data_IF_793746816701
#
_entry.id   IF_793746816701
#
_cell.length_a   1.000
_cell.length_b   1.000
_cell.length_c   1.000
_cell.angle_alpha   90.00
_cell.angle_beta   90.00
_cell.angle_gamma   90.00
#
_symmetry.space_group_name_H-M   'P 1'
#
loop_
_entity.id
_entity.type
_entity.pdbx_description
1 polymer ?
#
# COMPACT_ATOMS: atom_id res chain seq x y z
N UNK A 1 -31.56 0.74 11.86
CA UNK A 1 -31.21 1.62 11.66
C UNK A 1 -30.09 1.62 11.69
N UNK A 2 -29.55 1.46 10.93
CA UNK A 2 -27.99 0.72 11.21
C UNK A 2 -26.85 2.23 11.56
N UNK A 3 -26.26 1.91 12.89
CA UNK A 3 -25.52 2.87 12.96
C UNK A 3 -24.48 2.72 12.81
N UNK A 4 -24.23 3.23 11.24
CA UNK A 4 -22.62 3.65 10.98
C UNK A 4 -22.31 4.93 11.67
N UNK A 5 -21.17 4.23 12.75
CA UNK A 5 -20.50 5.03 14.00
C UNK A 5 -19.94 5.82 12.94
N UNK A 6 -19.58 7.23 13.42
CA UNK A 6 -18.81 8.23 12.90
C UNK A 6 -17.09 7.92 13.06
N UNK A 7 -17.21 6.99 14.13
CA UNK A 7 -16.07 6.70 14.61
C UNK A 7 -14.92 5.42 13.60
N UNK A 8 -15.99 5.19 12.54
CA UNK A 8 -15.45 4.13 12.07
C UNK A 8 -15.09 4.80 10.27
N UNK A 9 -16.07 5.51 9.97
CA UNK A 9 -16.44 6.35 8.56
C UNK A 9 -14.41 7.70 8.19
N UNK A 10 -14.51 7.96 9.36
CA UNK A 10 -13.56 8.99 9.64
C UNK A 10 -12.33 8.22 9.47
N UNK A 11 -12.07 7.28 9.76
CA UNK A 11 -10.83 6.74 10.00
C UNK A 11 -10.48 5.63 8.06
N UNK A 12 -11.49 5.18 8.09
CA UNK A 12 -11.52 4.68 6.87
C UNK A 12 -11.18 5.20 5.79
N UNK A 13 -11.59 6.50 5.68
CA UNK A 13 -11.65 7.63 4.69
C UNK A 13 -9.98 7.69 4.49
N UNK A 14 -9.44 8.27 5.74
CA UNK A 14 -8.16 8.31 5.83
C UNK A 14 -7.37 7.42 5.77
N UNK A 15 -7.20 6.32 6.46
CA UNK A 15 -6.53 5.13 5.70
C UNK A 15 -6.59 4.46 4.37
N UNK A 16 -7.99 4.69 3.76
CA UNK A 16 -7.82 4.64 2.41
C UNK A 16 -7.14 5.43 1.46
N UNK A 17 -7.23 6.14 1.62
CA UNK A 17 -7.00 7.43 1.24
C UNK A 17 -5.67 7.09 0.95
N UNK A 18 -4.62 7.28 2.42
CA UNK A 18 -3.23 7.42 2.50
C UNK A 18 -2.70 6.22 1.92
N UNK A 19 -3.61 4.78 1.98
CA UNK A 19 -3.28 3.92 1.34
C UNK A 19 -3.31 3.68 -0.26
N UNK A 20 -4.32 4.39 -0.81
CA UNK A 20 -4.75 4.83 -2.36
C UNK A 20 -3.52 5.16 -2.52
N UNK A 21 -2.98 6.90 -2.43
CA UNK A 21 -2.04 7.55 -2.93
C UNK A 21 -0.51 6.65 -2.46
N UNK A 22 -0.46 5.88 -1.59
CA UNK A 22 1.03 4.62 -1.08
C UNK A 22 0.71 3.77 -2.15
N UNK A 23 -0.17 3.20 -2.99
CA UNK A 23 0.45 2.37 -3.68
C UNK A 23 0.45 2.87 -4.80
N UNK A 24 -0.58 4.00 -5.12
CA UNK A 24 -0.02 4.59 -6.59
C UNK A 24 1.79 5.16 -6.46
N UNK A 25 2.00 5.43 -5.74
CA UNK A 25 3.20 6.11 -5.43
C UNK A 25 4.20 5.02 -5.45
N UNK A 26 3.93 3.89 -4.88
CA UNK A 26 4.80 2.52 -5.05
C UNK A 26 4.58 1.84 -7.04
N UNK A 27 3.85 2.04 -7.33
CA UNK A 27 3.36 1.86 -8.57
C UNK A 27 4.32 2.96 -9.93
N UNK A 28 4.24 4.52 -9.19
CA UNK A 28 4.46 5.03 -10.33
C UNK A 28 6.53 4.77 -9.87
N UNK A 29 6.69 5.33 -8.58
CA UNK A 29 8.46 4.79 -7.89
C UNK A 29 8.94 3.40 -8.09
N UNK A 30 8.23 2.68 -8.65
CA UNK A 30 8.24 0.94 -8.18
C UNK A 30 10.35 0.38 -8.46
N UNK A 31 10.73 1.16 -9.43
CA UNK A 31 12.25 1.07 -9.36
C UNK A 31 12.92 1.14 -8.46
N UNK A 32 12.68 2.78 -7.96
CA UNK A 32 13.06 3.14 -6.77
C UNK A 32 12.89 3.02 -5.65
N UNK A 33 11.61 2.63 -5.19
CA UNK A 33 11.46 1.53 -4.08
C UNK A 33 12.26 0.27 -3.87
N UNK A 34 12.45 -0.74 -5.05
CA UNK A 34 12.82 -1.33 -4.91
C UNK A 34 14.28 -1.69 -4.85
N UNK A 35 15.05 -0.35 -5.54
CA UNK A 35 16.33 0.23 -5.06
C UNK A 35 16.61 0.33 -3.58
N UNK A 36 15.73 1.46 -2.78
CA UNK A 36 15.62 1.64 -1.60
C UNK A 36 15.58 0.11 -0.89
N UNK A 37 14.29 -0.73 -0.58
CA UNK A 37 14.49 -1.55 -0.44
C UNK A 37 15.65 -2.77 -0.13
N UNK A 38 16.04 -2.94 -1.28
CA UNK A 38 17.30 -3.60 -1.23
C UNK A 38 18.43 -3.52 -0.43
N UNK A 39 18.86 -1.72 -0.34
CA UNK A 39 19.10 -1.11 0.57
C UNK A 39 19.10 -0.99 1.52
N UNK A 40 17.89 -1.26 2.27
CA UNK A 40 17.43 -1.03 3.28
C UNK A 40 17.97 -2.72 4.24
N UNK A 41 17.73 -3.58 3.09
CA UNK A 41 17.65 -5.25 3.29
C UNK A 41 19.18 -5.69 3.36
N UNK A 42 19.83 -4.94 2.89
CA UNK A 42 21.50 -4.82 3.10
C UNK A 42 21.79 -4.37 3.87
N UNK A 43 21.27 -3.78 4.45
CA UNK A 43 21.64 -2.88 5.79
C UNK A 43 21.33 -3.84 7.58
N UNK A 44 20.06 -4.44 7.32
CA UNK A 44 19.44 -5.46 8.05
C UNK A 44 19.78 -6.56 8.10
N UNK A 45 20.07 -7.15 7.12
CA UNK A 45 20.11 -8.67 6.87
C UNK A 45 21.38 -9.38 6.50
N UNK A 46 22.36 -8.20 6.14
CA UNK A 46 23.76 -8.62 5.39
C UNK A 46 23.38 -8.99 3.94
N UNK A 47 24.86 -8.65 3.21
CA UNK A 47 24.73 -8.80 1.86
C UNK A 47 24.41 -10.19 1.46
N UNK A 48 24.87 -11.36 1.66
CA UNK A 48 24.77 -12.45 1.37
C UNK A 48 23.24 -13.15 1.54
N UNK A 49 22.34 -12.46 2.18
CA UNK A 49 20.78 -12.54 2.01
C UNK A 49 20.16 -11.36 1.44
N UNK A 50 20.76 -10.43 0.85
CA UNK A 50 20.15 -9.20 -0.07
C UNK A 50 20.65 -9.86 -1.46
N UNK A 51 21.88 -10.43 -1.58
CA UNK A 51 21.86 -11.01 -2.93
C UNK A 51 20.97 -11.93 -3.34
N UNK A 52 20.48 -12.89 -2.42
CA UNK A 52 19.90 -14.37 -2.68
C UNK A 52 18.11 -13.35 -2.81
N UNK A 53 18.03 -12.39 -2.22
CA UNK A 53 16.51 -11.53 -2.25
C UNK A 53 16.43 -10.84 -3.41
N UNK A 54 17.50 -10.24 -3.82
CA UNK A 54 17.55 -9.45 -5.14
C UNK A 54 17.09 -10.19 -6.27
N UNK A 55 17.88 -11.37 -6.35
CA UNK A 55 17.21 -12.58 -7.64
C UNK A 55 15.66 -12.53 -7.93
N UNK A 56 15.01 -12.33 -7.11
CA UNK A 56 13.99 -12.82 -6.69
C UNK A 56 12.98 -11.54 -6.42
N UNK A 57 13.37 -10.43 -5.93
CA UNK A 57 12.40 -9.66 -5.73
C UNK A 57 12.35 -8.66 -7.49
N UNK A 58 11.88 -9.21 -8.55
CA UNK A 58 11.93 -8.58 -9.71
C UNK A 58 10.88 -6.78 -9.59
N UNK A 59 11.04 -5.99 -9.84
CA UNK A 59 10.35 -4.55 -10.08
C UNK A 59 9.12 -5.01 -10.19
N UNK A 60 8.60 -5.75 -11.18
CA UNK A 60 7.32 -6.50 -11.51
C UNK A 60 6.53 -6.72 -10.73
N UNK A 61 6.78 -7.39 -9.18
CA UNK A 61 6.46 -7.87 -8.03
C UNK A 61 6.08 -6.98 -7.29
N UNK A 62 7.09 -5.55 -7.05
CA UNK A 62 6.46 -4.54 -6.35
C UNK A 62 5.34 -3.57 -7.28
N UNK A 63 5.25 -3.68 -8.72
CA UNK A 63 3.97 -3.33 -9.11
C UNK A 63 2.96 -3.72 -9.09
N UNK A 64 2.90 -5.21 -8.84
CA UNK A 64 1.70 -5.98 -7.82
C UNK A 64 1.59 -5.66 -6.51
N UNK A 65 2.81 -5.60 -6.06
CA UNK A 65 2.21 -4.92 -4.37
C UNK A 65 1.39 -3.31 -4.40
N UNK A 66 1.84 -2.66 -5.48
CA UNK A 66 1.12 -1.27 -5.56
C UNK A 66 0.09 -1.53 -5.65
N UNK A 67 -0.39 -1.86 -7.09
CA UNK A 67 -1.41 -1.99 -7.25
C UNK A 67 -2.43 -2.86 -5.87
N UNK A 68 -2.05 -3.70 -5.80
CA UNK A 68 -3.07 -4.28 -4.34
C UNK A 68 -3.25 -3.29 -3.63
N UNK A 69 -2.51 -2.92 -3.06
CA UNK A 69 -2.11 -1.39 -1.95
C UNK A 69 -3.31 -0.10 -2.51
N UNK A 70 -3.12 -0.26 -3.53
CA UNK A 70 -3.97 1.01 -4.23
C UNK A 70 -5.12 0.50 -4.16
N UNK A 71 -5.60 -1.03 -4.53
CA UNK A 71 -7.38 -1.38 -5.19
C UNK A 71 -7.62 -1.63 -3.07
N UNK A 72 -6.47 -1.88 -2.63
CA UNK A 72 -7.03 -1.74 -0.62
C UNK A 72 -7.62 -0.54 -0.58
N UNK A 73 -6.87 0.30 -0.52
CA UNK A 73 -7.01 1.79 -0.40
C UNK A 73 -8.39 2.24 -0.93
N UNK A 74 -8.62 2.09 -2.11
CA UNK A 74 -9.58 2.62 -2.93
C UNK A 74 -10.97 1.92 -2.16
N UNK A 75 -10.97 0.38 -1.85
CA UNK A 75 -12.40 -0.04 -1.39
C UNK A 75 -12.72 0.38 0.01
N UNK A 76 -11.20 0.92 0.86
CA UNK A 76 -11.94 1.18 2.19
C UNK A 76 -12.21 3.06 2.32
N UNK A 77 -11.99 4.03 1.27
CA UNK A 77 -11.99 4.98 0.61
C UNK A 77 -13.80 5.04 0.31
N UNK A 78 -13.83 4.01 -0.93
CA UNK A 78 -15.21 3.96 -1.27
C UNK A 78 -16.29 3.38 0.12
N UNK A 79 -15.77 2.48 0.46
CA UNK A 79 -16.43 1.94 1.97
C UNK A 79 -16.98 3.36 2.91
N UNK A 80 -15.96 4.18 2.76
CA UNK A 80 -16.26 5.05 3.52
C UNK A 80 -17.29 6.15 3.16
N UNK A 81 -17.23 6.26 1.74
CA UNK A 81 -18.06 7.06 1.18
C UNK A 81 -19.35 6.59 1.43
N UNK A 82 -19.41 5.20 0.85
CA UNK A 82 -20.83 4.51 0.49
C UNK A 82 -21.67 4.69 2.30
N UNK A 83 -20.46 4.37 3.09
CA UNK A 83 -21.41 4.89 4.15
C UNK A 83 -21.58 6.18 4.84
N UNK A 84 -21.11 7.51 4.23
CA UNK A 84 -21.34 8.37 4.47
C UNK A 84 -22.94 9.12 3.36
N UNK A 85 -23.07 8.13 2.53
CA UNK A 85 -24.12 8.64 1.40
C UNK A 85 -25.57 7.56 1.99
N UNK A 86 -25.20 6.60 2.56
CA UNK A 86 -26.13 5.33 3.35
C UNK A 86 -26.64 6.32 4.57
N UNK A 87 -25.91 7.39 5.20
CA UNK A 87 -26.35 8.26 6.40
C UNK A 87 -27.52 9.41 5.93
#
# INVERSE_FOLDING_TARGET
MDVIDDGTIVPNLIFGSVAFVSGVLILVFRRRVNAWVFRSQKVVLGERVARASAGRQRPWMMGVVGVFVALMGAFMAFGGVAALVQV
#
